data_IF_193680488982
#
_entry.id   IF_193680488982
#
_cell.length_a   1.000
_cell.length_b   1.000
_cell.length_c   1.000
_cell.angle_alpha   90.00
_cell.angle_beta   90.00
_cell.angle_gamma   90.00
#
_symmetry.space_group_name_H-M   'P 1'
#
loop_
_entity.id
_entity.type
_entity.pdbx_description
1 polymer ?
#
# COMPACT_ATOMS: atom_id res chain seq x y z
N UNK A 1 -20.77 -4.92 -32.69
CA UNK A 1 -19.63 -3.95 -32.38
C UNK A 1 -19.92 -2.81 -30.75
N UNK A 2 -20.09 -3.63 -29.80
CA UNK A 2 -19.37 -3.11 -29.40
C UNK A 2 -19.19 -1.89 -27.72
N UNK A 3 -19.82 -2.15 -26.96
CA UNK A 3 -20.31 -1.28 -26.09
C UNK A 3 -19.92 -2.28 -24.51
N UNK A 4 -18.90 -2.97 -24.64
CA UNK A 4 -18.50 -4.22 -23.60
C UNK A 4 -16.76 -3.87 -23.03
N UNK A 5 -16.27 -3.20 -23.55
CA UNK A 5 -14.85 -3.25 -23.44
C UNK A 5 -14.48 -2.12 -22.67
N UNK A 6 -15.15 -0.96 -22.53
CA UNK A 6 -14.75 0.47 -21.37
C UNK A 6 -14.94 0.39 -20.17
N UNK A 7 -16.34 -0.45 -19.87
CA UNK A 7 -16.73 -0.51 -18.28
C UNK A 7 -15.82 -1.66 -17.77
N UNK A 8 -15.40 -2.75 -18.67
CA UNK A 8 -14.94 -3.99 -18.01
C UNK A 8 -13.33 -3.52 -17.65
N UNK A 9 -12.80 -3.04 -18.36
CA UNK A 9 -11.22 -2.67 -18.46
C UNK A 9 -10.77 -1.62 -17.23
N UNK A 10 -11.95 -0.56 -16.81
CA UNK A 10 -12.11 0.40 -15.84
C UNK A 10 -12.20 -0.53 -14.73
N UNK A 11 -13.32 -1.43 -14.69
CA UNK A 11 -13.56 -2.36 -13.55
C UNK A 11 -12.40 -2.79 -13.09
N UNK A 12 -11.79 -3.61 -14.13
CA UNK A 12 -10.24 -4.20 -13.57
C UNK A 12 -9.51 -3.76 -13.19
N UNK A 13 -8.85 -2.57 -13.42
CA UNK A 13 -7.70 -1.51 -13.39
C UNK A 13 -7.82 -1.35 -12.14
N UNK A 14 -9.52 -0.42 -11.71
CA UNK A 14 -9.71 -0.32 -10.56
C UNK A 14 -9.33 -1.52 -9.14
N UNK A 15 -9.93 -2.58 -9.84
CA UNK A 15 -9.07 -4.06 -8.81
C UNK A 15 -8.19 -4.07 -8.84
N UNK A 16 -7.64 -3.99 -9.36
CA UNK A 16 -5.94 -4.10 -9.71
C UNK A 16 -5.16 -2.91 -8.59
N UNK A 17 -5.77 -1.58 -8.90
CA UNK A 17 -5.20 -0.49 -7.87
C UNK A 17 -5.29 -0.67 -6.68
N UNK A 18 -6.83 -0.89 -6.18
CA UNK A 18 -7.09 -1.84 -5.12
C UNK A 18 -6.59 -2.55 -3.94
N UNK A 19 -6.67 -3.67 -4.67
CA UNK A 19 -5.30 -5.40 -4.75
C UNK A 19 -3.68 -4.50 -3.96
N UNK A 20 -3.59 -3.65 -5.38
CA UNK A 20 -2.20 -3.14 -4.92
C UNK A 20 -2.28 -2.19 -3.44
N UNK A 21 -3.08 -1.09 -3.26
CA UNK A 21 -2.92 -0.36 -1.86
C UNK A 21 -3.53 -1.33 -0.30
N UNK A 22 -4.61 -2.60 -0.73
CA UNK A 22 -4.59 -3.42 0.06
C UNK A 22 -3.57 -4.07 0.42
N UNK A 23 -2.80 -4.87 0.09
CA UNK A 23 -0.89 -5.15 -0.10
C UNK A 23 0.04 -4.20 0.70
N UNK A 24 -0.17 -2.68 0.32
CA UNK A 24 1.08 -1.80 0.67
C UNK A 24 0.50 -1.58 1.86
N UNK A 25 -0.98 -1.59 2.30
CA UNK A 25 -1.75 -1.83 3.47
C UNK A 25 -1.25 -2.63 4.75
N UNK A 26 -1.32 -4.07 4.02
CA UNK A 26 -1.28 -4.88 4.98
C UNK A 26 0.46 -4.93 5.49
N UNK A 27 1.12 -4.46 4.57
CA UNK A 27 3.08 -4.37 4.85
C UNK A 27 3.06 -3.72 5.88
N UNK A 28 2.51 -2.10 5.63
CA UNK A 28 2.41 -1.00 6.80
C UNK A 28 2.58 -1.84 7.79
N UNK A 29 0.97 -2.40 8.07
CA UNK A 29 0.67 -2.65 9.70
C UNK A 29 1.52 -3.32 9.75
N UNK A 30 2.24 -4.67 9.22
CA UNK A 30 3.16 -5.55 9.34
C UNK A 30 4.26 -5.27 10.28
N UNK A 31 4.94 -3.95 9.68
CA UNK A 31 6.19 -3.46 9.79
C UNK A 31 5.70 -2.45 11.21
N UNK A 32 4.77 -1.95 11.09
CA UNK A 32 4.17 -0.77 12.48
C UNK A 32 4.17 -1.85 13.86
N UNK A 33 3.35 -3.36 13.73
CA UNK A 33 3.36 -4.28 14.56
C UNK A 33 4.77 -5.03 14.71
N UNK A 34 6.02 -5.05 14.43
CA UNK A 34 7.11 -5.34 14.44
C UNK A 34 7.90 -4.14 15.26
N UNK A 35 7.35 -3.01 14.41
CA UNK A 35 8.37 -1.66 15.90
C UNK A 35 7.75 -1.57 17.09
N UNK A 36 6.73 -2.16 17.24
CA UNK A 36 5.84 -1.82 18.73
C UNK A 36 6.05 -3.18 19.19
N UNK A 37 6.10 -4.10 18.67
CA UNK A 37 6.27 -5.57 19.43
C UNK A 37 7.79 -5.66 19.63
N UNK A 38 9.08 -5.14 18.67
CA UNK A 38 10.25 -6.04 18.96
C UNK A 38 10.94 -4.84 19.83
N UNK A 39 12.46 -5.13 20.11
CA UNK A 39 13.51 -4.18 21.04
C UNK A 39 14.15 -3.82 19.04
N UNK A 40 15.00 -2.63 19.53
CA UNK A 40 15.93 -2.52 18.20
C UNK A 40 16.99 -3.75 18.20
N UNK A 41 17.17 -4.33 18.67
CA UNK A 41 18.54 -5.15 18.64
C UNK A 41 17.32 -6.47 17.57
N UNK A 42 16.29 -7.30 17.84
CA UNK A 42 15.74 -7.86 17.69
C UNK A 42 14.95 -7.88 16.09
N UNK A 43 14.62 -6.42 16.04
CA UNK A 43 15.19 -5.46 14.41
C UNK A 43 15.56 -5.89 13.45
N UNK A 44 17.45 -5.50 14.17
CA UNK A 44 18.53 -5.68 13.95
C UNK A 44 18.65 -7.17 13.24
N UNK A 45 18.12 -8.19 14.59
CA UNK A 45 18.52 -9.59 13.96
C UNK A 45 17.87 -10.24 12.84
N UNK A 46 16.16 -9.88 12.89
CA UNK A 46 15.29 -10.63 12.59
C UNK A 46 15.54 -9.63 10.66
N UNK A 47 15.32 -8.53 10.54
CA UNK A 47 15.60 -8.06 9.51
C UNK A 47 16.74 -7.54 9.04
N UNK A 48 17.31 -7.42 9.62
CA UNK A 48 18.96 -7.10 8.84
C UNK A 48 18.71 -5.49 8.45
N UNK A 49 18.48 -4.81 9.32
CA UNK A 49 17.91 -3.85 9.29
C UNK A 49 17.68 -2.71 10.76
N UNK A 50 18.41 -1.27 10.57
CA UNK A 50 18.44 -0.77 12.02
C UNK A 50 16.84 -0.67 12.49
N UNK A 51 16.41 -0.44 13.36
CA UNK A 51 15.12 0.28 14.17
C UNK A 51 15.03 1.52 13.25
N UNK A 52 15.55 2.23 13.11
CA UNK A 52 15.28 3.98 12.17
C UNK A 52 14.77 3.78 10.44
N UNK A 53 15.85 3.05 10.04
CA UNK A 53 15.20 2.24 8.29
C UNK A 53 13.99 1.77 8.64
N UNK A 54 13.38 0.60 9.18
CA UNK A 54 12.05 0.14 9.38
C UNK A 54 11.49 1.00 9.64
N UNK A 55 11.37 2.39 10.50
CA UNK A 55 10.31 3.41 10.83
C UNK A 55 10.50 4.48 9.35
N UNK A 56 11.61 4.73 8.78
CA UNK A 56 11.47 5.45 7.37
C UNK A 56 10.68 4.56 6.53
N UNK A 57 11.30 3.32 6.25
CA UNK A 57 10.38 2.64 5.15
C UNK A 57 8.34 2.85 6.12
N UNK A 58 7.80 2.65 6.77
CA UNK A 58 6.99 2.77 7.28
C UNK A 58 6.18 3.94 6.93
N UNK A 59 7.65 5.09 7.07
CA UNK A 59 6.83 6.82 6.70
C UNK A 59 6.47 6.62 5.35
N UNK A 60 7.22 6.11 4.69
CA UNK A 60 7.18 5.73 2.80
C UNK A 60 6.20 5.38 2.40
N UNK A 61 5.59 4.03 3.38
CA UNK A 61 4.37 3.61 2.72
C UNK A 61 3.51 3.93 3.13
N UNK A 62 2.87 4.67 4.39
CA UNK A 62 2.32 5.95 4.60
C UNK A 62 1.88 7.01 3.29
N UNK A 63 3.40 7.03 3.13
CA UNK A 63 2.91 8.18 2.17
C UNK A 63 2.56 7.61 0.80
N UNK A 64 2.69 6.54 0.46
CA UNK A 64 2.64 6.16 -0.75
C UNK A 64 0.93 5.62 -0.76
N UNK A 65 0.56 5.17 0.59
CA UNK A 65 -1.02 4.88 0.70
C UNK A 65 -1.70 6.09 0.71
N UNK A 66 -1.80 7.32 1.31
CA UNK A 66 -1.92 8.57 1.10
C UNK A 66 -2.01 9.32 -0.58
N UNK A 67 -1.02 9.02 -1.06
CA UNK A 67 -0.94 9.16 -2.57
C UNK A 67 -2.06 8.49 -3.07
N UNK A 68 -2.01 7.16 -2.80
CA UNK A 68 -2.95 6.10 -3.76
C UNK A 68 -4.24 6.38 -3.61
N UNK A 69 -4.82 6.75 -2.09
CA UNK A 69 -6.04 6.92 -1.86
C UNK A 69 -6.72 8.06 -2.09
N UNK A 70 -5.75 9.23 -2.14
CA UNK A 70 -6.31 10.50 -3.00
C UNK A 70 -6.59 10.70 -4.38
N UNK A 71 -5.83 9.39 -5.28
CA UNK A 71 -6.30 9.21 -6.69
C UNK A 71 -7.40 8.38 -7.16
N UNK A 72 -8.00 8.36 -6.51
CA UNK A 72 -9.44 8.00 -6.58
C UNK A 72 -10.03 8.25 -8.22
N UNK A 73 -9.65 7.91 -9.39
CA UNK A 73 -10.54 8.35 -10.64
C UNK A 73 -11.72 8.90 -10.24
N UNK A 74 -11.64 9.94 -10.70
CA UNK A 74 -13.25 10.52 -10.58
C UNK A 74 -14.26 10.23 -11.65
N UNK A 75 -15.64 9.84 -11.11
CA UNK A 75 -16.68 8.72 -12.08
C UNK A 75 -16.54 10.03 -13.15
N UNK A 76 -16.65 9.13 -14.95
CA UNK A 76 -16.67 10.09 -15.15
C UNK A 76 -18.50 10.57 -15.57
N UNK A 77 -18.45 11.90 -15.32
CA UNK A 77 -20.40 12.19 -15.41
C UNK A 77 -20.74 11.42 -16.91
N UNK A 78 -21.70 10.90 -16.79
CA UNK A 78 -22.36 10.66 -17.99
C UNK A 78 -23.30 11.40 -18.78
#
# INVERSE_FOLDING_TARGET
>A
MEIISNTSIASVELAEVRASIDEITTYEAALSYLLEALSAEEIEQRLNASRDEVEGMCDDLRQIISVLQTSTPEPISA
#
